data_IF_253470139240
#
_entry.id   IF_253470139240
#
_cell.length_a   1.000
_cell.length_b   1.000
_cell.length_c   1.000
_cell.angle_alpha   90.00
_cell.angle_beta   90.00
_cell.angle_gamma   90.00
#
_symmetry.space_group_name_H-M   'P 1'
#
loop_
_entity.id
_entity.type
_entity.pdbx_description
1 polymer ?
#
# COMPACT_ATOMS: atom_id res chain seq x y z
N UNK A 1 -10.79 -30.45 43.91
CA UNK A 1 -10.86 -30.50 42.29
C UNK A 1 -9.68 -30.26 41.24
N UNK A 2 -9.44 -31.48 41.02
CA UNK A 2 -7.86 -32.05 40.55
C UNK A 2 -7.90 -31.80 38.91
N UNK A 3 -6.99 -30.35 38.43
CA UNK A 3 -7.52 -30.29 37.09
C UNK A 3 -6.97 -31.53 35.82
N UNK A 4 -7.31 -32.95 35.89
CA UNK A 4 -7.01 -33.69 35.49
C UNK A 4 -7.10 -33.42 33.67
N UNK A 5 -7.75 -32.59 33.54
CA UNK A 5 -7.89 -32.67 31.34
C UNK A 5 -6.54 -31.73 31.28
N UNK A 6 -5.78 -30.29 32.09
CA UNK A 6 -4.84 -29.35 31.73
C UNK A 6 -3.24 -30.86 32.07
N UNK A 7 -3.67 -31.60 32.96
CA UNK A 7 -2.77 -32.68 33.23
C UNK A 7 -2.14 -33.57 31.82
N UNK A 8 -3.06 -34.11 31.34
CA UNK A 8 -3.05 -34.44 30.49
C UNK A 8 -3.18 -33.64 29.18
N UNK A 9 -3.59 -32.76 28.80
CA UNK A 9 -3.45 -31.87 27.61
C UNK A 9 -2.00 -31.33 27.56
N UNK A 10 -1.05 -30.45 28.87
CA UNK A 10 0.47 -30.00 28.68
C UNK A 10 1.14 -31.34 28.89
N UNK A 11 0.99 -32.74 28.62
CA UNK A 11 1.51 -33.57 29.03
C UNK A 11 2.58 -33.90 30.17
N UNK A 12 1.80 -33.15 31.57
CA UNK A 12 2.50 -33.77 32.56
C UNK A 12 2.34 -34.78 33.48
N UNK A 13 2.16 -35.90 32.75
CA UNK A 13 1.97 -36.96 32.72
C UNK A 13 3.36 -37.59 32.11
N UNK A 14 4.34 -37.50 31.79
CA UNK A 14 5.61 -37.90 31.03
C UNK A 14 6.51 -37.12 31.93
N UNK A 15 7.89 -38.49 31.81
CA UNK A 15 8.77 -37.74 33.04
C UNK A 15 9.79 -37.03 32.62
N UNK A 16 9.99 -36.46 31.11
CA UNK A 16 10.57 -35.16 30.83
C UNK A 16 9.94 -33.81 31.11
N UNK A 17 8.81 -33.81 31.86
CA UNK A 17 8.25 -32.69 32.13
C UNK A 17 8.52 -32.61 33.79
N UNK A 18 8.82 -34.02 34.67
CA UNK A 18 8.95 -33.66 35.64
C UNK A 18 10.59 -33.32 36.29
N UNK A 19 11.77 -32.39 35.37
CA UNK A 19 12.70 -31.72 35.69
C UNK A 19 12.44 -30.42 36.90
N UNK A 20 13.36 -30.69 37.65
CA UNK A 20 13.59 -28.78 38.71
C UNK A 20 13.08 -29.83 40.03
N UNK A 21 11.82 -31.02 39.96
CA UNK A 21 11.41 -31.24 41.12
C UNK A 21 12.24 -31.27 42.48
N UNK A 22 12.12 -30.54 43.36
CA UNK A 22 13.08 -30.82 44.61
C UNK A 22 11.90 -31.55 45.44
N UNK A 23 12.73 -32.52 46.30
CA UNK A 23 12.18 -33.22 47.04
C UNK A 23 11.42 -33.17 48.24
N UNK A 24 11.56 -31.54 48.58
CA UNK A 24 10.83 -31.42 49.98
C UNK A 24 9.43 -31.31 49.35
N UNK A 25 9.07 -30.85 47.93
CA UNK A 25 8.39 -30.40 47.67
C UNK A 25 7.52 -31.68 47.50
N UNK A 26 7.78 -32.96 47.02
CA UNK A 26 7.56 -34.05 47.26
C UNK A 26 7.15 -34.37 48.83
N UNK A 27 7.90 -33.72 49.79
CA UNK A 27 7.54 -33.98 51.35
C UNK A 27 5.73 -33.38 51.86
N UNK A 28 5.90 -32.13 51.49
CA UNK A 28 5.20 -30.99 51.36
C UNK A 28 3.94 -31.78 50.91
N UNK A 29 3.48 -32.20 49.50
CA UNK A 29 2.50 -32.31 48.87
C UNK A 29 1.92 -33.72 49.71
N UNK A 30 3.02 -34.89 49.73
CA UNK A 30 2.77 -36.28 51.47
C UNK A 30 1.64 -35.33 52.11
N UNK A 31 2.26 -34.23 52.81
CA UNK A 31 1.52 -34.48 54.31
C UNK A 31 0.04 -33.54 53.76
N UNK A 32 -0.10 -32.96 52.47
CA UNK A 32 -1.49 -32.79 51.91
C UNK A 32 -2.35 -33.39 51.32
N UNK A 33 -1.73 -34.89 51.51
CA UNK A 33 -2.40 -35.80 50.95
C UNK A 33 -2.05 -36.84 50.17
N UNK A 34 -1.41 -35.90 49.12
CA UNK A 34 -1.05 -36.52 47.30
C UNK A 34 0.21 -37.68 47.50
N UNK A 35 -0.15 -38.48 46.86
CA UNK A 35 1.08 -39.28 46.56
C UNK A 35 1.77 -38.82 45.64
N UNK A 36 3.37 -39.54 45.48
CA UNK A 36 4.65 -38.94 44.70
C UNK A 36 4.06 -38.88 42.91
N UNK A 37 3.20 -39.93 42.23
CA UNK A 37 2.88 -40.01 41.60
C UNK A 37 1.55 -38.92 40.72
N UNK A 38 0.69 -38.14 41.76
CA UNK A 38 0.00 -37.24 41.53
C UNK A 38 1.22 -36.04 41.62
N UNK A 39 2.00 -35.70 42.37
CA UNK A 39 2.67 -34.41 42.85
C UNK A 39 3.78 -34.77 41.46
N UNK A 40 4.57 -35.49 41.32
CA UNK A 40 5.18 -35.45 39.79
C UNK A 40 4.30 -34.92 38.58
N UNK A 41 3.02 -35.17 38.63
CA UNK A 41 2.04 -35.05 37.51
C UNK A 41 1.62 -33.59 37.42
N UNK A 42 1.62 -33.07 38.72
CA UNK A 42 1.25 -31.76 39.15
C UNK A 42 2.11 -30.61 38.77
N UNK A 43 3.00 -31.13 38.96
CA UNK A 43 4.40 -30.68 38.62
C UNK A 43 4.71 -30.64 36.72
N UNK A 44 5.25 -31.53 36.63
CA UNK A 44 5.18 -31.57 34.89
C UNK A 44 4.00 -30.72 34.49
N UNK A 45 2.44 -30.41 34.63
CA UNK A 45 1.82 -29.59 34.44
C UNK A 45 1.97 -27.59 34.88
N UNK A 46 2.98 -27.62 35.34
CA UNK A 46 2.99 -26.38 36.11
C UNK A 46 4.00 -25.28 35.49
N UNK A 47 4.35 -25.83 34.27
CA UNK A 47 5.71 -24.92 33.50
C UNK A 47 4.40 -24.47 32.61
N UNK A 48 4.79 -22.69 32.33
CA UNK A 48 4.06 -21.88 31.71
C UNK A 48 5.31 -22.17 30.29
N UNK A 49 4.29 -22.09 29.38
CA UNK A 49 4.44 -22.17 27.70
C UNK A 49 4.38 -20.72 27.21
N UNK A 50 4.85 -20.65 25.75
CA UNK A 50 5.29 -19.57 25.23
C UNK A 50 3.56 -18.99 25.07
N UNK A 51 2.97 -17.89 25.13
CA UNK A 51 1.73 -17.82 24.50
C UNK A 51 1.66 -17.87 23.07
N UNK A 52 0.62 -17.62 22.15
CA UNK A 52 0.39 -17.58 20.57
C UNK A 52 1.11 -16.89 20.01
N UNK A 53 1.25 -15.62 20.38
CA UNK A 53 2.05 -14.89 19.72
C UNK A 53 3.41 -14.50 20.28
N UNK A 54 3.92 -14.94 21.10
CA UNK A 54 5.22 -15.34 21.36
C UNK A 54 5.93 -16.47 20.11
N UNK A 55 5.03 -17.40 20.54
CA UNK A 55 5.14 -18.08 19.39
C UNK A 55 5.00 -18.21 18.10
N UNK A 56 4.70 -16.87 17.27
CA UNK A 56 4.07 -16.46 16.39
C UNK A 56 5.88 -15.19 16.05
N UNK A 57 6.34 -15.16 16.76
CA UNK A 57 7.22 -13.35 16.90
C UNK A 57 8.32 -15.18 16.82
N UNK A 58 8.48 -16.42 17.64
CA UNK A 58 9.42 -17.10 17.50
C UNK A 58 9.45 -17.71 16.12
N UNK A 59 8.51 -18.33 15.63
CA UNK A 59 8.32 -19.11 13.93
C UNK A 59 8.82 -17.69 13.06
N UNK A 60 8.29 -16.85 13.17
CA UNK A 60 8.96 -15.35 12.41
C UNK A 60 10.42 -15.19 11.84
N UNK A 61 10.88 -15.09 13.47
CA UNK A 61 12.66 -14.20 13.41
C UNK A 61 13.37 -16.27 13.34
N UNK A 62 12.79 -17.44 13.08
CA UNK A 62 13.61 -18.36 13.67
C UNK A 62 13.92 -19.25 12.30
N UNK A 63 12.26 -18.97 11.24
CA UNK A 63 12.30 -20.43 10.69
C UNK A 63 13.12 -20.30 9.37
N UNK A 64 13.55 -18.87 8.91
CA UNK A 64 14.72 -18.86 7.79
C UNK A 64 15.86 -18.87 8.04
N UNK A 65 16.29 -18.14 9.69
CA UNK A 65 17.88 -18.01 10.32
C UNK A 65 18.28 -18.84 10.98
N UNK A 66 17.54 -19.52 11.72
CA UNK A 66 17.94 -20.21 13.10
C UNK A 66 17.01 -21.55 13.20
N UNK A 67 16.87 -21.86 12.14
CA UNK A 67 15.89 -23.39 12.39
C UNK A 67 15.75 -24.08 13.40
N UNK A 68 17.45 -24.51 13.72
CA UNK A 68 17.79 -25.17 15.07
C UNK A 68 17.81 -24.81 16.34
N UNK A 69 17.19 -23.84 16.60
CA UNK A 69 16.81 -22.98 17.91
C UNK A 69 15.41 -23.01 17.99
N UNK A 70 14.50 -22.91 16.90
CA UNK A 70 13.82 -22.11 16.04
C UNK A 70 12.27 -22.72 16.44
N UNK A 71 11.37 -22.69 16.40
CA UNK A 71 9.52 -22.80 16.44
C UNK A 71 9.84 -22.77 14.76
N UNK A 72 9.38 -24.42 14.30
CA UNK A 72 9.19 -24.64 13.10
C UNK A 72 7.01 -24.58 13.06
N UNK A 73 6.74 -24.60 11.89
CA UNK A 73 5.19 -24.71 11.99
C UNK A 73 5.02 -25.80 12.83
N UNK A 74 5.49 -27.30 12.57
CA UNK A 74 5.30 -28.39 13.34
C UNK A 74 4.76 -28.07 14.65
N UNK A 75 6.21 -27.41 15.41
CA UNK A 75 6.49 -27.01 16.84
C UNK A 75 5.05 -26.09 17.45
N UNK A 76 5.08 -25.08 16.48
CA UNK A 76 3.68 -24.42 16.20
C UNK A 76 2.45 -24.92 16.48
N UNK A 77 2.36 -25.51 16.04
CA UNK A 77 1.27 -26.72 15.91
C UNK A 77 0.35 -27.31 17.36
N UNK A 78 1.97 -28.18 17.69
CA UNK A 78 2.24 -28.85 18.75
C UNK A 78 1.97 -28.00 20.10
N UNK A 79 2.65 -26.35 19.96
CA UNK A 79 2.34 -25.84 21.10
C UNK A 79 0.71 -25.20 20.94
N UNK A 80 -0.21 -25.22 19.99
CA UNK A 80 -1.41 -24.58 20.09
C UNK A 80 -2.21 -26.00 20.36
N UNK A 81 -1.77 -27.21 20.62
CA UNK A 81 -2.65 -28.05 21.31
C UNK A 81 -2.11 -28.56 22.78
N UNK A 82 -0.93 -27.95 23.37
CA UNK A 82 -0.75 -27.60 24.88
C UNK A 82 -1.50 -26.08 25.23
N UNK A 83 -1.79 -25.54 24.15
CA UNK A 83 -2.96 -24.11 24.92
C UNK A 83 -4.12 -24.62 24.82
N UNK A 84 -4.57 -25.84 24.85
CA UNK A 84 -5.99 -26.59 24.97
C UNK A 84 -6.47 -25.77 23.55
N UNK A 85 -6.24 -25.32 22.21
CA UNK A 85 -6.85 -25.15 21.41
C UNK A 85 -7.55 -26.42 20.23
N UNK A 86 -8.41 -26.35 19.66
CA UNK A 86 -9.38 -27.61 18.95
C UNK A 86 -8.58 -27.84 17.84
N UNK A 87 -8.33 -28.75 17.24
CA UNK A 87 -8.16 -29.29 16.09
C UNK A 87 -7.99 -28.47 14.91
N UNK A 88 -9.43 -28.32 14.99
CA UNK A 88 -9.73 -27.27 13.80
C UNK A 88 -9.04 -26.42 13.53
N UNK A 89 -8.66 -24.97 14.77
CA UNK A 89 -8.21 -23.62 14.51
C UNK A 89 -7.34 -23.42 15.11
N UNK A 90 -6.36 -24.94 14.57
CA UNK A 90 -4.57 -25.00 14.91
C UNK A 90 -4.00 -24.11 13.63
N UNK A 91 -4.74 -25.24 12.62
CA UNK A 91 -4.42 -24.42 10.74
C UNK A 91 -4.80 -23.00 10.60
N UNK A 92 -5.82 -22.63 10.68
CA UNK A 92 -6.63 -20.85 10.88
C UNK A 92 -5.20 -20.31 11.56
N UNK A 93 -5.29 -20.44 12.73
CA UNK A 93 -4.19 -20.08 13.88
C UNK A 93 -2.66 -19.80 13.18
N UNK A 94 -2.50 -20.65 12.54
CA UNK A 94 -1.23 -20.82 11.75
C UNK A 94 -1.11 -20.01 10.76
N UNK A 95 -2.06 -19.99 9.68
CA UNK A 95 -2.44 -18.89 8.15
C UNK A 95 -2.49 -17.65 8.68
N UNK A 96 -2.88 -17.41 9.68
CA UNK A 96 -2.75 -15.85 10.18
C UNK A 96 -1.14 -15.63 10.75
N UNK A 97 -0.47 -16.23 11.16
CA UNK A 97 0.59 -16.30 11.38
C UNK A 97 1.22 -14.84 10.84
N UNK A 98 1.74 -15.29 9.51
CA UNK A 98 2.43 -14.70 8.32
C UNK A 98 1.73 -13.29 8.34
N UNK A 99 2.57 -12.18 7.81
CA UNK A 99 2.16 -11.14 7.48
C UNK A 99 1.55 -11.01 5.97
N UNK A 100 0.80 -10.64 5.68
CA UNK A 100 0.00 -10.25 4.21
C UNK A 100 0.99 -9.30 3.21
N UNK A 101 0.93 -9.14 2.09
CA UNK A 101 1.88 -8.39 1.04
C UNK A 101 1.20 -6.97 1.58
N UNK A 102 1.92 -5.70 1.42
CA UNK A 102 1.60 -4.81 1.33
C UNK A 102 0.68 -4.08 0.11
N UNK A 103 -0.25 -2.72 0.06
CA UNK A 103 -1.04 -2.89 -0.61
C UNK A 103 0.30 -1.84 -2.00
N UNK A 104 0.86 -1.48 -1.24
CA UNK A 104 2.04 -1.01 -2.13
C UNK A 104 2.93 -2.06 -2.62
N UNK A 105 2.96 -3.26 -1.98
CA UNK A 105 3.91 -3.92 -2.92
C UNK A 105 3.38 -4.90 -3.87
N UNK A 106 1.19 -5.14 -3.62
CA UNK A 106 0.76 -5.63 -4.32
C UNK A 106 0.48 -5.04 -5.59
N UNK A 107 -0.24 -3.39 -5.59
CA UNK A 107 -0.27 -2.92 -6.67
C UNK A 107 0.71 -2.49 -7.53
N UNK A 108 1.79 -2.64 -7.07
CA UNK A 108 3.76 -2.90 -8.15
C UNK A 108 3.72 -3.93 -8.49
N UNK A 109 3.47 -5.25 -8.04
CA UNK A 109 3.29 -6.73 -8.67
C UNK A 109 2.64 -6.34 -9.50
N UNK A 110 1.14 -6.17 -9.79
CA UNK A 110 0.47 -5.75 -11.01
C UNK A 110 1.01 -4.88 -11.90
N UNK A 111 1.31 -3.89 -11.58
CA UNK A 111 2.02 -2.40 -12.60
C UNK A 111 3.21 -3.53 -13.52
N UNK A 112 4.11 -4.27 -13.12
CA UNK A 112 5.55 -4.94 -13.34
C UNK A 112 4.95 -6.44 -13.95
N UNK A 113 3.82 -6.51 -14.05
CA UNK A 113 3.32 -7.86 -15.05
C UNK A 113 3.68 -9.10 -13.87
N UNK A 114 3.60 -9.36 -12.76
CA UNK A 114 4.17 -9.99 -11.78
C UNK A 114 2.66 -11.03 -11.50
N UNK A 115 1.50 -9.83 -11.19
CA UNK A 115 0.58 -10.00 -10.47
C UNK A 115 -0.49 -9.89 -11.78
N UNK A 116 -1.67 -10.85 -12.14
CA UNK A 116 -2.72 -10.79 -12.98
C UNK A 116 -4.00 -9.94 -11.94
N UNK A 117 -5.04 -9.68 -12.51
CA UNK A 117 -6.24 -9.03 -11.65
C UNK A 117 -6.61 -9.80 -10.84
N UNK A 118 -6.94 -11.13 -10.63
CA UNK A 118 -7.47 -12.15 -9.95
C UNK A 118 -6.15 -12.15 -8.74
N UNK A 119 -5.20 -12.23 -9.01
CA UNK A 119 -4.32 -11.92 -7.92
C UNK A 119 -3.74 -11.00 -7.27
N UNK A 120 -4.49 -9.84 -7.54
CA UNK A 120 -4.73 -8.65 -7.51
C UNK A 120 -5.75 -8.64 -6.14
N UNK A 121 -6.68 -9.17 -6.76
CA UNK A 121 -7.69 -9.30 -5.78
C UNK A 121 -7.59 -9.97 -4.62
N UNK A 122 -7.36 -11.40 -5.31
CA UNK A 122 -7.06 -12.11 -3.69
C UNK A 122 -6.12 -11.49 -2.99
N UNK A 123 -5.46 -10.73 -2.80
CA UNK A 123 -4.29 -10.35 -1.77
C UNK A 123 -4.63 -9.38 -1.13
N UNK A 124 -5.44 -8.36 -1.50
CA UNK A 124 -6.56 -7.36 -1.23
C UNK A 124 -7.69 -8.01 -0.16
N UNK A 125 -7.67 -9.41 -0.46
CA UNK A 125 -9.02 -10.17 -0.12
C UNK A 125 -8.03 -10.71 1.46
N UNK A 126 -6.60 -11.21 1.58
CA UNK A 126 -6.26 -11.84 2.12
C UNK A 126 -5.96 -10.55 3.18
N UNK A 127 -5.18 -9.31 2.79
CA UNK A 127 -5.10 -8.62 3.87
C UNK A 127 -6.69 -7.57 4.96
N UNK A 128 -7.35 -8.45 4.60
CA UNK A 128 -8.85 -8.41 5.34
C UNK A 128 -9.74 -7.54 4.78
N UNK A 129 -9.88 -6.76 3.10
CA UNK A 129 -11.19 -6.52 2.92
C UNK A 129 -12.17 -7.27 2.32
N UNK A 130 -13.30 -6.73 2.58
CA UNK A 130 -14.54 -7.15 1.99
C UNK A 130 -14.48 -8.05 0.86
N UNK A 131 -14.95 -9.16 0.12
CA UNK A 131 -15.10 -8.99 -1.22
C UNK A 131 -15.06 -8.58 -2.10
N UNK A 132 -16.30 -7.74 -1.88
CA UNK A 132 -17.09 -6.91 -2.82
C UNK A 132 -16.26 -5.73 -2.94
N UNK A 133 -15.43 -4.89 -1.91
CA UNK A 133 -14.88 -3.68 -1.56
C UNK A 133 -13.57 -4.00 -2.10
N UNK A 134 -12.74 -5.33 -2.58
CA UNK A 134 -11.58 -5.49 -2.50
C UNK A 134 -11.51 -5.28 -4.20
N UNK A 135 -12.67 -6.05 -5.25
CA UNK A 135 -12.58 -5.50 -6.48
C UNK A 135 -12.60 -3.88 -6.79
N UNK A 136 -13.62 -3.20 -6.12
CA UNK A 136 -13.24 -1.77 -6.04
C UNK A 136 -12.29 -0.71 -5.90
N UNK A 137 -11.44 -1.88 -5.08
CA UNK A 137 -9.99 -1.39 -4.54
C UNK A 137 -8.94 -2.22 -5.36
N UNK A 138 -9.39 -2.87 -6.32
CA UNK A 138 -7.99 -3.61 -7.36
C UNK A 138 -8.31 -2.32 -8.43
N UNK A 139 -9.74 -1.92 -9.06
CA UNK A 139 -9.62 -0.97 -9.73
C UNK A 139 -8.39 0.71 -9.32
N UNK A 140 -9.18 1.22 -7.89
CA UNK A 140 -8.27 2.17 -7.61
C UNK A 140 -6.55 1.74 -7.36
N UNK A 141 -6.08 0.89 -7.45
CA UNK A 141 -4.88 0.38 -7.12
C UNK A 141 -4.44 0.51 -8.91
N UNK A 142 -4.75 -0.05 -9.61
CA UNK A 142 -4.73 0.08 -10.90
C UNK A 142 -4.77 0.97 -11.43
N UNK A 143 -5.79 2.04 -11.27
CA UNK A 143 -5.61 3.33 -11.63
C UNK A 143 -4.67 4.35 -10.80
N UNK A 144 -4.00 4.01 -9.91
CA UNK A 144 -2.95 4.58 -9.14
C UNK A 144 -1.56 4.41 -9.61
N UNK A 145 -0.96 3.50 -9.85
CA UNK A 145 -0.22 2.95 -10.67
C UNK A 145 -0.03 3.74 -12.24
N UNK A 146 -1.33 3.02 -13.33
CA UNK A 146 -1.43 3.72 -14.50
C UNK A 146 -1.49 5.39 -14.63
N UNK A 147 -1.51 6.08 -13.56
CA UNK A 147 -1.79 7.86 -13.44
C UNK A 147 -0.88 8.28 -14.18
N UNK A 148 0.12 7.69 -14.09
CA UNK A 148 1.72 8.02 -14.12
C UNK A 148 1.76 8.56 -16.38
N UNK A 149 1.26 7.55 -16.54
CA UNK A 149 1.28 7.15 -17.80
C UNK A 149 0.08 8.03 -18.59
N UNK A 150 -1.03 7.83 -17.83
CA UNK A 150 -2.27 8.66 -18.31
C UNK A 150 -2.14 10.24 -18.44
N UNK A 151 -1.65 10.37 -17.50
CA UNK A 151 -1.37 12.21 -17.40
C UNK A 151 0.31 12.17 -18.14
N UNK A 152 1.13 11.56 -18.60
CA UNK A 152 2.18 11.34 -19.54
C UNK A 152 1.17 11.39 -20.76
N UNK A 153 -0.05 10.91 -21.28
CA UNK A 153 -0.33 10.86 -23.13
C UNK A 153 -1.20 12.31 -22.65
N UNK A 154 -1.78 12.57 -21.59
CA UNK A 154 -2.96 13.63 -21.22
C UNK A 154 -1.85 15.30 -21.40
N UNK A 155 -0.34 15.34 -21.74
CA UNK A 155 0.52 16.43 -21.41
C UNK A 155 0.90 16.24 -22.92
N UNK A 156 1.15 15.01 -23.76
CA UNK A 156 1.08 14.96 -25.32
C UNK A 156 -0.04 16.47 -25.82
N UNK A 157 -1.09 15.39 -25.53
CA UNK A 157 -2.28 16.21 -26.57
C UNK A 157 -2.46 17.34 -25.57
N UNK A 158 -2.18 17.87 -24.67
CA UNK A 158 -2.17 19.33 -24.55
C UNK A 158 -0.91 20.08 -25.47
N UNK A 159 0.06 19.64 -25.36
CA UNK A 159 1.09 20.18 -26.14
C UNK A 159 0.83 20.40 -27.51
N UNK A 160 -0.12 19.21 -28.38
CA UNK A 160 -0.64 19.45 -29.35
C UNK A 160 -1.87 20.13 -29.66
N UNK A 161 -2.71 20.58 -28.70
CA UNK A 161 -3.78 21.69 -28.64
C UNK A 161 -2.93 23.42 -29.05
N UNK A 162 -1.79 23.17 -27.56
CA UNK A 162 -1.22 24.75 -27.64
C UNK A 162 -0.85 24.74 -29.06
N UNK A 163 0.27 24.15 -29.18
CA UNK A 163 0.51 24.48 -30.86
C UNK A 163 -0.04 24.54 -31.66
N UNK A 164 -1.65 24.17 -31.76
CA UNK A 164 -2.63 24.04 -32.64
C UNK A 164 -2.74 23.00 -33.90
N UNK A 165 -1.74 21.93 -33.46
CA UNK A 165 -2.54 20.56 -33.94
C UNK A 165 -3.65 20.06 -34.38
N UNK A 166 -4.11 20.23 -32.69
CA UNK A 166 -5.57 19.74 -32.54
C UNK A 166 -6.65 20.97 -32.33
N UNK A 167 -7.73 20.50 -32.34
CA UNK A 167 -8.89 21.24 -31.90
C UNK A 167 -9.22 21.16 -30.68
N UNK A 168 -10.27 22.04 -30.44
CA UNK A 168 -10.90 21.64 -29.07
C UNK A 168 -11.82 20.50 -28.54
N UNK A 169 -12.23 20.37 -30.02
CA UNK A 169 -13.21 19.22 -30.05
C UNK A 169 -12.17 17.78 -29.92
N UNK A 170 -11.18 18.01 -30.34
CA UNK A 170 -10.41 17.30 -30.68
C UNK A 170 -9.37 16.59 -29.04
N UNK A 171 -9.22 17.74 -28.50
CA UNK A 171 -8.44 17.65 -27.27
C UNK A 171 -9.38 16.98 -26.18
N UNK A 172 -11.42 17.61 -26.14
CA UNK A 172 -11.98 17.16 -25.43
C UNK A 172 -12.10 15.53 -25.61
N UNK A 173 -11.87 15.11 -27.05
CA UNK A 173 -12.06 13.73 -27.03
C UNK A 173 -11.22 12.70 -26.41
N UNK A 174 -9.78 12.84 -26.38
CA UNK A 174 -8.87 12.82 -26.04
C UNK A 174 -8.58 12.45 -24.54
N UNK A 175 -9.11 13.54 -23.58
CA UNK A 175 -9.50 13.35 -22.63
C UNK A 175 -10.66 12.50 -21.93
N UNK A 176 -11.77 12.60 -22.71
CA UNK A 176 -12.90 11.89 -22.63
C UNK A 176 -12.78 9.79 -22.63
N UNK A 177 -11.82 10.38 -23.03
CA UNK A 177 -10.84 8.27 -23.51
C UNK A 177 -10.26 8.59 -22.25
N UNK A 178 -9.85 9.12 -21.38
CA UNK A 178 -9.18 8.83 -20.26
C UNK A 178 -10.24 8.75 -18.83
N UNK A 179 -9.63 7.78 -18.14
CA UNK A 179 -10.62 7.67 -16.56
C UNK A 179 -11.02 8.65 -15.83
N UNK A 180 -10.56 10.18 -16.07
CA UNK A 180 -10.97 10.77 -15.39
C UNK A 180 -12.55 11.80 -15.40
N UNK A 181 -12.64 11.88 -13.91
CA UNK A 181 -14.01 12.35 -13.73
C UNK A 181 -14.34 13.94 -14.52
N UNK A 182 -15.62 14.03 -15.44
CA UNK A 182 -15.77 15.16 -16.13
C UNK A 182 -15.61 16.72 -15.97
N UNK A 183 -15.77 16.57 -14.43
CA UNK A 183 -15.21 17.95 -13.69
C UNK A 183 -14.07 18.59 -13.65
N UNK A 184 -12.94 16.98 -13.56
CA UNK A 184 -11.49 16.94 -13.69
C UNK A 184 -11.28 17.19 -15.13
N UNK A 185 -11.97 16.75 -16.14
CA UNK A 185 -11.49 16.90 -17.43
C UNK A 185 -11.89 18.23 -18.11
N UNK A 186 -12.81 19.14 -17.60
CA UNK A 186 -13.29 20.69 -18.01
C UNK A 186 -11.85 21.50 -17.25
N UNK A 187 -11.64 21.17 -16.24
CA UNK A 187 -10.72 21.90 -15.21
C UNK A 187 -9.30 21.72 -16.24
N UNK A 188 -9.07 21.07 -16.71
CA UNK A 188 -7.93 20.56 -17.62
C UNK A 188 -7.61 20.84 -18.86
N UNK A 189 -8.92 20.89 -19.75
CA UNK A 189 -9.03 21.71 -20.81
C UNK A 189 -9.33 23.03 -20.80
N UNK A 190 -9.83 24.01 -19.94
CA UNK A 190 -9.71 24.86 -19.23
C UNK A 190 -8.09 25.83 -19.01
N UNK A 191 -7.67 24.81 -18.40
CA UNK A 191 -5.97 25.02 -18.13
C UNK A 191 -5.53 25.16 -19.62
N UNK A 192 -5.60 23.94 -20.22
CA UNK A 192 -4.90 24.12 -21.73
C UNK A 192 -5.35 25.35 -22.81
N UNK A 193 -6.62 25.71 -22.63
CA UNK A 193 -7.13 27.03 -23.31
C UNK A 193 -6.24 28.06 -22.92
N UNK A 194 -6.34 28.27 -21.45
CA UNK A 194 -5.58 29.53 -21.17
C UNK A 194 -3.76 29.50 -21.36
N UNK A 195 -3.15 28.06 -21.61
CA UNK A 195 -1.99 27.98 -21.93
C UNK A 195 -2.16 28.24 -23.79
N UNK A 196 -2.92 27.96 -24.31
CA UNK A 196 -3.06 28.40 -26.09
C UNK A 196 -2.91 29.53 -25.95
N UNK A 197 -3.87 30.52 -25.66
CA UNK A 197 -3.72 31.90 -25.57
C UNK A 197 -3.12 32.81 -24.67
N UNK A 198 -2.27 31.95 -23.77
CA UNK A 198 -0.38 33.27 -23.67
C UNK A 198 0.35 32.43 -24.85
N UNK A 199 0.45 31.10 -25.48
CA UNK A 199 1.65 31.08 -25.93
C UNK A 199 0.95 31.56 -27.91
N UNK A 200 0.08 31.88 -27.81
CA UNK A 200 -0.81 33.02 -29.01
C UNK A 200 0.05 34.33 -28.81
N UNK A 201 -0.33 34.72 -27.61
CA UNK A 201 -0.11 36.14 -27.35
C UNK A 201 1.73 36.61 -27.33
N UNK A 202 2.20 35.26 -26.91
CA UNK A 202 4.05 35.60 -26.84
C UNK A 202 4.75 35.62 -28.37
N UNK A 203 3.81 34.81 -29.27
CA UNK A 203 4.38 34.79 -30.51
C UNK A 203 3.71 35.86 -31.56
N UNK A 204 2.26 36.44 -31.24
CA UNK A 204 2.12 37.59 -31.42
C UNK A 204 3.09 38.93 -31.15
N UNK A 205 3.19 38.61 -29.99
CA UNK A 205 4.63 39.73 -29.15
C UNK A 205 5.70 39.56 -29.84
N UNK A 206 6.15 38.38 -30.62
CA UNK A 206 7.74 38.09 -30.83
C UNK A 206 7.65 39.12 -32.14
N UNK A 207 6.33 38.24 -33.14
CA UNK A 207 6.19 39.07 -34.51
C UNK A 207 6.01 40.35 -34.53
N UNK A 208 5.49 41.13 -33.41
CA UNK A 208 5.42 42.52 -33.54
C UNK A 208 6.58 43.34 -32.95
N UNK A 209 7.27 42.88 -32.01
CA UNK A 209 8.26 43.36 -31.53
C UNK A 209 10.00 43.14 -33.15
N UNK A 210 9.57 41.82 -33.32
CA UNK A 210 10.90 41.55 -34.88
C UNK A 210 10.03 43.06 -36.21
N UNK A 211 8.97 42.76 -36.25
CA UNK A 211 8.95 43.98 -37.08
C UNK A 211 9.04 45.81 -36.52
N UNK A 212 9.24 45.60 -35.74
CA UNK A 212 9.39 47.18 -34.78
C UNK A 212 11.13 47.56 -35.02
N UNK A 213 11.44 46.36 -34.59
CA UNK A 213 13.29 46.36 -34.84
C UNK A 213 13.28 46.29 -35.97
N UNK A 214 12.97 45.60 -37.05
CA UNK A 214 13.09 46.49 -38.84
C UNK A 214 12.54 47.51 -38.90
N UNK A 215 11.88 48.21 -38.47
CA UNK A 215 11.39 49.77 -38.87
C UNK A 215 10.38 49.42 -39.71
N UNK A 216 9.08 48.26 -39.66
CA UNK A 216 8.25 48.18 -40.60
C UNK A 216 6.84 48.34 -40.13
N UNK A 217 6.87 48.88 -38.48
CA UNK A 217 6.40 49.60 -37.50
C UNK A 217 6.37 50.41 -37.13
N UNK A 218 5.98 52.02 -36.61
CA UNK A 218 6.22 52.74 -35.68
C UNK A 218 6.01 52.56 -34.39
N UNK A 219 6.47 53.55 -33.19
CA UNK A 219 6.62 53.33 -32.22
C UNK A 219 5.12 53.12 -31.73
N UNK A 220 3.86 54.22 -32.28
CA UNK A 220 2.45 54.04 -31.90
C UNK A 220 1.96 53.09 -32.12
N UNK A 221 2.31 52.80 -33.57
CA UNK A 221 1.26 51.40 -33.54
C UNK A 221 1.93 50.02 -33.27
N UNK A 222 3.23 50.07 -32.47
CA UNK A 222 3.97 49.14 -31.71
C UNK A 222 3.12 49.07 -30.27
N UNK A 223 2.97 50.20 -29.29
CA UNK A 223 2.22 50.39 -28.27
C UNK A 223 1.11 49.92 -28.49
N UNK A 224 0.22 50.71 -29.49
CA UNK A 224 -1.26 50.33 -29.74
C UNK A 224 -1.31 48.22 -29.84
N UNK A 225 -0.56 47.78 -30.57
CA UNK A 225 -0.79 46.44 -31.21
C UNK A 225 -0.26 45.57 -29.32
N UNK A 226 0.71 46.06 -28.87
CA UNK A 226 0.96 45.09 -27.68
C UNK A 226 -0.22 45.87 -26.94
N UNK A 227 -1.09 46.86 -26.47
CA UNK A 227 -1.94 47.09 -25.56
C UNK A 227 -3.52 46.35 -25.90
N UNK A 228 -3.58 46.05 -27.22
CA UNK A 228 -4.40 44.95 -28.28
C UNK A 228 -4.24 43.74 -27.80
N UNK A 229 -3.22 43.35 -27.47
CA UNK A 229 -2.57 41.86 -26.54
C UNK A 229 -3.29 41.43 -25.31
N UNK A 230 -3.56 42.85 -24.47
CA UNK A 230 -3.79 42.85 -22.91
C UNK A 230 -2.43 43.17 -22.43
N UNK A 231 -1.30 43.20 -22.95
CA UNK A 231 -0.49 43.40 -21.75
C UNK A 231 -0.45 44.80 -21.13
N UNK A 232 -0.07 44.85 -20.22
CA UNK A 232 -0.36 46.12 -18.81
C UNK A 232 0.66 47.15 -19.35
N UNK A 233 0.23 48.58 -19.11
CA UNK A 233 1.12 49.25 -19.46
C UNK A 233 2.61 49.75 -18.99
N UNK A 234 2.52 49.46 -17.73
CA UNK A 234 4.10 49.01 -17.36
C UNK A 234 4.98 48.04 -17.69
N UNK A 235 4.62 47.14 -18.00
CA UNK A 235 5.09 46.24 -19.75
C UNK A 235 5.71 46.86 -20.56
N UNK A 236 4.48 47.39 -21.36
CA UNK A 236 4.82 48.02 -22.68
C UNK A 236 5.76 48.89 -22.41
N UNK A 237 5.88 50.04 -21.52
CA UNK A 237 6.81 51.32 -20.77
C UNK A 237 7.88 49.89 -21.02
N UNK A 238 8.51 49.19 -20.59
CA UNK A 238 9.38 48.69 -20.21
C UNK A 238 10.13 47.94 -21.39
N UNK A 239 9.29 47.40 -22.19
CA UNK A 239 9.27 47.03 -23.29
C UNK A 239 10.35 48.16 -24.85
N UNK A 240 9.69 49.24 -24.71
CA UNK A 240 9.90 50.80 -25.27
C UNK A 240 11.60 51.11 -25.11
N UNK A 241 12.26 50.69 -23.62
CA UNK A 241 13.39 51.20 -22.75
C UNK A 241 14.30 50.14 -23.52
N UNK A 242 13.87 48.69 -24.13
CA UNK A 242 14.78 47.99 -24.66
C UNK A 242 14.94 48.14 -26.13
#
# INVERSE_FOLDING_TARGET
>A
YMDLISIYVKEGYLEDHWVELPAEMVANFKELGFNEYWTKRLWGKHWVYPSPTQLYDMLHRTAGTRPEIGVTTEVLRGMLKLHDFEPKWRMPLEAISWRTWRIYDTRTAWEMGIDDDETLFKRLVDQGYEPKDARLLAEVQKMFVLRSEIDGLTREADTDFIDGWISESQLRADYEATPYNPYVIELRISKAKLRRDRELKKDLKAALTDRFKKGDVTETEYTEGLSRLGIVEVQIAAELER
#
